data_IF_517870063557
#
_entry.id   IF_517870063557
#
_cell.length_a   1.000
_cell.length_b   1.000
_cell.length_c   1.000
_cell.angle_alpha   90.00
_cell.angle_beta   90.00
_cell.angle_gamma   90.00
#
_symmetry.space_group_name_H-M   'P 1'
#
loop_
_entity.id
_entity.type
_entity.pdbx_description
1 polymer ?
#
# COMPACT_ATOMS: atom_id res chain seq x y z
N UNK A 1 6.94 -8.87 -35.02
CA UNK A 1 6.93 -9.84 -33.64
C UNK A 1 6.80 -9.63 -32.19
N UNK A 2 7.83 -8.79 -31.78
CA UNK A 2 7.46 -8.38 -30.30
C UNK A 2 6.29 -7.92 -29.79
N UNK A 3 5.44 -6.77 -30.61
CA UNK A 3 4.47 -5.97 -30.45
C UNK A 3 3.08 -7.20 -30.91
N UNK A 4 3.14 -8.07 -31.59
CA UNK A 4 1.97 -8.30 -31.70
C UNK A 4 1.51 -10.04 -31.48
N UNK A 5 3.03 -10.61 -30.99
CA UNK A 5 2.85 -11.82 -30.42
C UNK A 5 3.52 -11.89 -28.67
N UNK A 6 4.29 -11.42 -29.03
CA UNK A 6 5.40 -11.93 -27.64
C UNK A 6 4.47 -10.80 -26.33
N UNK A 7 4.18 -8.96 -26.72
CA UNK A 7 3.55 -8.43 -25.77
C UNK A 7 1.65 -9.51 -25.38
N UNK A 8 1.06 -9.76 -26.34
CA UNK A 8 -0.64 -10.62 -25.63
C UNK A 8 -0.03 -11.56 -25.12
N UNK A 9 0.89 -12.40 -25.23
CA UNK A 9 1.61 -13.62 -24.47
C UNK A 9 1.85 -13.30 -22.98
N UNK A 10 2.65 -12.37 -23.00
CA UNK A 10 3.55 -11.61 -22.08
C UNK A 10 2.91 -10.99 -20.99
N UNK A 11 1.64 -9.97 -21.62
CA UNK A 11 0.15 -9.43 -20.54
C UNK A 11 0.32 -9.87 -19.24
N UNK A 12 -0.36 -11.21 -19.08
CA UNK A 12 -1.03 -11.97 -17.95
C UNK A 12 0.35 -12.11 -16.86
N UNK A 13 1.46 -12.40 -17.53
CA UNK A 13 3.05 -12.24 -16.56
C UNK A 13 3.12 -10.96 -15.89
N UNK A 14 2.74 -9.74 -16.88
CA UNK A 14 3.09 -8.40 -16.06
C UNK A 14 2.17 -8.30 -15.23
N UNK A 15 0.92 -8.29 -15.67
CA UNK A 15 0.01 -7.64 -14.49
C UNK A 15 0.05 -8.98 -13.52
N UNK A 16 0.50 -10.46 -13.67
CA UNK A 16 1.29 -10.83 -12.20
C UNK A 16 1.97 -9.98 -11.78
N UNK A 17 2.99 -9.39 -12.34
CA UNK A 17 4.37 -8.60 -11.53
C UNK A 17 4.46 -7.75 -10.94
N UNK A 18 3.29 -6.83 -11.61
CA UNK A 18 2.63 -5.75 -11.31
C UNK A 18 1.69 -6.13 -9.40
N UNK A 19 1.24 -6.56 -9.67
CA UNK A 19 0.21 -6.82 -8.47
C UNK A 19 1.59 -7.67 -7.25
N UNK A 20 2.10 -8.31 -7.67
CA UNK A 20 3.51 -9.15 -6.48
C UNK A 20 4.25 -8.35 -6.05
N UNK A 21 4.38 -6.99 -6.74
CA UNK A 21 5.38 -5.84 -6.16
C UNK A 21 4.41 -4.72 -5.60
N UNK A 22 3.19 -4.49 -5.66
CA UNK A 22 2.32 -3.78 -5.22
C UNK A 22 2.07 -3.90 -3.67
N UNK A 23 1.68 -5.65 -3.40
CA UNK A 23 1.82 -5.86 -2.03
C UNK A 23 2.68 -5.19 -1.25
N UNK A 24 3.75 -5.19 -1.60
CA UNK A 24 5.27 -5.51 -0.48
C UNK A 24 5.16 -3.62 -0.52
N UNK A 25 4.94 -3.09 -1.98
CA UNK A 25 5.44 -1.72 -1.74
C UNK A 25 4.05 -0.60 -0.71
N UNK A 26 3.15 -1.27 -0.23
CA UNK A 26 2.30 -0.95 0.81
C UNK A 26 2.73 -0.84 1.92
N UNK A 27 3.52 -1.84 2.53
CA UNK A 27 4.19 -2.39 3.60
C UNK A 27 5.22 -1.34 3.49
N UNK A 28 5.98 -1.21 2.98
CA UNK A 28 7.57 -0.56 3.10
C UNK A 28 7.74 0.67 3.51
N UNK A 29 6.51 1.13 3.95
CA UNK A 29 6.99 2.57 5.24
C UNK A 29 7.97 2.28 6.09
N UNK A 30 8.03 1.40 6.71
CA UNK A 30 9.07 1.31 7.18
C UNK A 30 10.00 1.57 7.17
N UNK A 31 10.57 0.69 5.80
CA UNK A 31 12.21 0.79 5.09
C UNK A 31 12.23 2.50 4.80
N UNK A 32 11.12 3.17 4.15
CA UNK A 32 10.94 4.52 3.89
C UNK A 32 11.26 5.50 4.99
N UNK A 33 11.00 5.23 6.37
CA UNK A 33 11.19 5.92 7.60
C UNK A 33 12.91 5.51 7.76
N UNK A 34 13.52 4.33 7.47
CA UNK A 34 14.99 3.89 8.07
C UNK A 34 15.85 4.76 7.00
N UNK A 35 15.40 4.97 5.81
CA UNK A 35 16.05 5.17 4.58
C UNK A 35 16.64 6.72 4.72
N UNK A 36 15.07 7.41 5.38
CA UNK A 36 14.64 9.02 5.11
C UNK A 36 15.32 9.49 6.45
N UNK A 37 16.23 8.84 7.42
CA UNK A 37 16.95 9.53 8.54
C UNK A 37 16.27 10.30 9.19
N UNK A 38 14.72 10.34 9.33
CA UNK A 38 13.87 11.06 10.17
C UNK A 38 13.85 12.56 10.06
N UNK A 39 14.21 12.95 8.43
CA UNK A 39 14.08 14.30 8.19
C UNK A 39 12.37 14.29 7.19
N UNK A 40 12.06 13.36 7.10
CA UNK A 40 10.20 13.07 6.53
C UNK A 40 9.44 12.24 7.59
N UNK A 41 8.54 13.00 8.09
CA UNK A 41 7.71 12.44 9.50
C UNK A 41 6.52 12.04 8.22
N UNK A 42 6.80 10.51 8.22
CA UNK A 42 5.44 9.72 7.80
C UNK A 42 4.63 9.56 8.44
N UNK A 43 3.13 9.04 7.99
CA UNK A 43 1.55 9.09 8.57
C UNK A 43 2.02 8.51 9.70
N UNK A 44 2.74 7.20 9.27
CA UNK A 44 3.07 6.44 10.53
C UNK A 44 3.71 6.15 11.61
N UNK A 45 4.58 7.05 11.66
CA UNK A 45 5.75 7.94 12.30
C UNK A 45 4.83 8.95 13.13
N UNK A 46 4.18 9.73 12.78
CA UNK A 46 3.04 10.30 13.41
C UNK A 46 2.62 9.69 14.14
N UNK A 47 1.71 8.62 13.89
CA UNK A 47 0.89 7.74 15.07
C UNK A 47 1.56 6.91 16.17
N UNK A 48 2.94 6.21 15.93
CA UNK A 48 3.88 5.82 16.68
C UNK A 48 4.05 7.03 17.85
N UNK A 49 4.57 7.91 17.23
CA UNK A 49 5.02 9.09 18.48
C UNK A 49 3.50 9.91 18.96
N UNK A 50 2.86 9.55 18.94
CA UNK A 50 1.66 9.94 19.67
C UNK A 50 1.09 9.13 20.49
N UNK A 51 0.80 7.90 19.98
CA UNK A 51 0.62 6.62 20.79
C UNK A 51 2.44 6.38 22.30
N UNK A 52 3.46 6.51 21.63
CA UNK A 52 4.24 5.79 22.66
C UNK A 52 5.30 7.10 22.89
N UNK A 53 5.05 7.67 22.24
CA UNK A 53 5.95 8.94 22.75
C UNK A 53 5.17 10.30 23.89
N UNK A 54 4.09 11.02 22.93
CA UNK A 54 3.61 11.69 23.70
C UNK A 54 2.11 11.14 24.63
N UNK A 55 2.19 9.79 24.74
CA UNK A 55 1.00 9.10 25.52
C UNK A 55 -0.32 9.09 25.24
N UNK A 56 -1.05 9.80 24.10
CA UNK A 56 -2.25 10.90 23.91
C UNK A 56 -3.07 9.35 23.14
N UNK A 57 -3.24 8.62 23.70
CA UNK A 57 -3.75 7.17 23.08
C UNK A 57 -5.44 7.98 22.07
N UNK A 58 -6.16 8.82 22.23
CA UNK A 58 -7.15 9.18 22.04
C UNK A 58 -6.98 10.17 20.58
N UNK A 59 -5.90 10.72 20.52
CA UNK A 59 -5.36 11.65 19.12
C UNK A 59 -4.77 10.84 18.63
N UNK A 60 -3.71 9.21 19.26
CA UNK A 60 -3.36 8.53 18.01
C UNK A 60 -4.43 7.48 17.31
N UNK A 61 -5.54 7.36 17.99
CA UNK A 61 -6.62 6.80 17.45
C UNK A 61 -7.42 6.98 16.60
N UNK A 62 -7.52 8.67 16.75
CA UNK A 62 -8.30 9.54 15.89
C UNK A 62 -7.36 9.35 14.47
N UNK A 63 -6.19 9.73 14.90
CA UNK A 63 -5.42 9.57 13.35
C UNK A 63 -5.41 8.00 12.61
N UNK A 64 -5.18 7.30 13.52
CA UNK A 64 -5.23 6.07 12.97
C UNK A 64 -6.94 5.68 12.27
N UNK A 65 -7.62 5.85 12.56
CA UNK A 65 -9.19 6.01 12.03
C UNK A 65 -9.34 6.43 10.91
N UNK A 66 -8.92 7.89 10.66
CA UNK A 66 -8.90 8.59 9.44
C UNK A 66 -7.86 8.11 8.44
N UNK A 67 -6.45 7.67 8.85
CA UNK A 67 -5.87 6.73 8.08
C UNK A 67 -6.14 5.41 6.78
N UNK A 68 -7.24 4.70 8.48
CA UNK A 68 -7.75 3.52 7.89
C UNK A 68 -9.25 4.26 6.39
N UNK A 69 -9.60 4.97 6.88
CA UNK A 69 -10.85 5.49 6.25
C UNK A 69 -9.92 5.69 4.98
N UNK A 70 -9.49 6.70 4.62
CA UNK A 70 -8.27 6.97 3.33
C UNK A 70 -7.88 5.77 2.57
N UNK A 71 -7.12 4.74 3.48
CA UNK A 71 -6.65 3.27 2.96
C UNK A 71 -8.29 2.50 2.40
N UNK A 72 -8.99 2.59 3.05
CA UNK A 72 -10.64 1.67 2.45
C UNK A 72 -10.93 2.43 1.20
N UNK A 73 -10.78 4.09 0.82
CA UNK A 73 -11.51 4.34 0.13
C UNK A 73 -10.21 4.50 -0.92
N UNK A 74 -8.86 4.52 -0.71
CA UNK A 74 -7.89 4.36 -1.98
C UNK A 74 -8.14 2.36 -2.00
N UNK A 75 -8.12 1.62 -1.67
CA UNK A 75 -8.61 0.24 -1.82
C UNK A 75 -9.75 0.20 -2.56
N UNK A 76 -10.82 0.87 -2.38
CA UNK A 76 -12.40 1.25 -2.92
C UNK A 76 -11.89 1.41 -3.96
N UNK A 77 -11.60 2.26 -4.62
CA UNK A 77 -11.10 2.74 -5.73
C UNK A 77 -10.43 1.82 -6.48
N UNK A 78 -9.01 1.14 -6.33
CA UNK A 78 -8.23 0.68 -6.70
C UNK A 78 -9.04 -0.76 -6.89
N UNK A 79 -10.14 -1.04 -6.28
CA UNK A 79 -10.99 -2.74 -6.72
C UNK A 79 -11.56 -2.40 -7.82
N UNK A 80 -12.31 -0.75 -7.92
CA UNK A 80 -13.27 -0.31 -8.56
C UNK A 80 -12.80 -0.34 -10.34
N UNK A 81 -10.92 -0.35 -10.24
CA UNK A 81 -10.25 -0.28 -11.03
C UNK A 81 -9.75 -2.04 -11.65
N UNK A 82 -9.59 -2.47 -10.34
CA UNK A 82 -9.40 -3.83 -10.45
C UNK A 82 -10.48 -5.10 -10.52
N UNK A 83 -11.46 -4.14 -10.76
CA UNK A 83 -13.05 -5.40 -10.89
C UNK A 83 -12.66 -6.71 -12.05
N UNK A 84 -11.80 -7.11 -12.45
CA UNK A 84 -11.08 -7.91 -13.17
C UNK A 84 -10.15 -8.82 -12.47
N UNK A 85 -10.17 -9.49 -11.22
CA UNK A 85 -9.36 -9.99 -10.63
C UNK A 85 -9.94 -9.99 -8.87
N UNK A 86 -10.94 -10.67 -9.02
CA UNK A 86 -11.77 -11.29 -7.71
C UNK A 86 -10.74 -12.28 -7.72
N UNK A 87 -9.96 -12.93 -6.81
CA UNK A 87 -9.39 -13.92 -6.23
C UNK A 87 -8.29 -14.16 -5.30
N UNK A 88 -8.20 -13.35 -4.31
CA UNK A 88 -6.91 -13.47 -3.13
C UNK A 88 -7.72 -15.05 -2.82
N UNK A 89 -6.80 -16.45 -2.89
CA UNK A 89 -6.56 -17.53 -1.97
C UNK A 89 -6.28 -18.89 -2.80
N UNK A 90 -5.57 -18.82 -3.24
CA UNK A 90 -4.85 -20.10 -3.57
C UNK A 90 -3.02 -20.44 -3.66
N UNK A 91 -2.18 -19.98 -2.70
CA UNK A 91 -1.04 -20.51 -2.65
C UNK A 91 -0.52 -19.34 -1.33
#
# INVERSE_FOLDING_TARGET
>A
VLKRIIIPLSLPGVVSGITMVFMPAITTFVISRLLGGGHYTLIGNLIEQQFIFVGDWNFGSAISFILMILILISMGITRKYDKEYEGGAIW
#
